data_IF_098645393676
#
_entry.id   IF_098645393676
#
_cell.length_a   1.000
_cell.length_b   1.000
_cell.length_c   1.000
_cell.angle_alpha   90.00
_cell.angle_beta   90.00
_cell.angle_gamma   90.00
#
_symmetry.space_group_name_H-M   'P 1'
#
loop_
_entity.id
_entity.type
_entity.pdbx_description
1 polymer ?
#
# COMPACT_ATOMS: atom_id res chain seq x y z
N UNK A 1 35.02 -12.44 34.36
CA UNK A 1 34.55 -11.20 33.41
C UNK A 1 33.84 -11.61 31.86
N UNK A 2 33.31 -12.65 31.66
CA UNK A 2 32.63 -12.73 30.55
C UNK A 2 31.42 -11.73 30.08
N UNK A 3 31.93 -11.22 28.49
CA UNK A 3 30.90 -10.88 27.51
C UNK A 3 30.26 -12.12 27.02
N UNK A 4 28.68 -11.84 26.96
CA UNK A 4 27.90 -13.23 26.49
C UNK A 4 26.86 -12.66 26.40
N UNK A 5 26.09 -11.47 25.53
CA UNK A 5 25.04 -11.49 25.44
C UNK A 5 24.04 -12.31 24.55
N UNK A 6 23.99 -13.38 25.13
CA UNK A 6 22.73 -14.23 24.61
C UNK A 6 21.44 -13.65 24.81
N UNK A 7 21.06 -13.81 23.10
CA UNK A 7 19.67 -13.15 23.20
C UNK A 7 19.30 -14.39 21.70
N UNK A 8 19.65 -15.43 21.79
CA UNK A 8 18.24 -16.39 21.15
C UNK A 8 17.28 -16.92 21.20
N UNK A 9 16.12 -15.54 21.32
CA UNK A 9 14.92 -16.41 21.75
C UNK A 9 14.53 -17.00 20.47
N UNK A 10 14.40 -17.96 21.01
CA UNK A 10 14.21 -18.99 19.43
C UNK A 10 12.43 -19.25 20.37
N UNK A 11 12.08 -18.31 19.42
CA UNK A 11 10.17 -19.10 20.07
C UNK A 11 9.57 -19.42 18.76
N UNK A 12 9.17 -20.67 18.54
CA UNK A 12 8.12 -20.90 17.36
C UNK A 12 8.24 -20.47 15.96
N UNK A 13 8.63 -21.54 15.15
CA UNK A 13 7.79 -22.06 14.18
C UNK A 13 6.66 -21.45 12.90
N UNK A 14 7.60 -21.68 12.00
CA UNK A 14 6.94 -21.10 10.56
C UNK A 14 7.38 -19.57 9.96
N UNK A 15 8.67 -19.55 9.17
CA UNK A 15 8.71 -18.59 8.42
C UNK A 15 7.69 -18.55 7.35
N UNK A 16 6.62 -17.49 8.52
CA UNK A 16 5.29 -16.10 7.78
C UNK A 16 6.23 -15.34 6.89
N UNK A 17 5.80 -15.27 5.13
CA UNK A 17 6.61 -14.72 4.67
C UNK A 17 6.49 -13.12 5.20
N UNK A 18 7.29 -12.06 5.53
CA UNK A 18 7.28 -10.71 5.73
C UNK A 18 6.28 -10.22 5.47
N UNK A 19 5.02 -10.19 5.69
CA UNK A 19 4.02 -9.63 5.30
C UNK A 19 4.36 -7.92 5.77
N UNK A 20 3.92 -7.18 4.54
CA UNK A 20 3.69 -5.92 4.44
C UNK A 20 2.50 -5.21 5.96
N UNK A 21 3.27 -3.99 6.43
CA UNK A 21 2.27 -3.67 7.35
C UNK A 21 0.92 -2.45 6.78
N UNK A 22 -0.11 -2.64 7.08
CA UNK A 22 -0.75 -1.46 6.63
C UNK A 22 -0.36 -0.32 6.27
N UNK A 23 0.68 0.35 6.86
CA UNK A 23 0.78 1.68 6.80
C UNK A 23 1.75 1.67 4.93
N UNK A 24 2.55 0.56 5.44
CA UNK A 24 3.63 0.22 3.95
C UNK A 24 2.77 -0.29 2.91
N UNK A 25 2.11 -1.02 2.85
CA UNK A 25 0.72 -1.18 1.78
C UNK A 25 -0.28 0.25 1.36
N UNK A 26 -0.31 1.37 2.21
CA UNK A 26 -1.09 3.22 1.96
C UNK A 26 -0.14 3.46 1.10
N UNK A 27 1.43 3.50 1.79
CA UNK A 27 2.60 4.21 1.30
C UNK A 27 3.15 3.96 -0.31
N UNK A 28 3.00 2.48 -0.50
CA UNK A 28 3.15 1.70 -1.47
C UNK A 28 2.06 2.29 -2.78
N UNK A 29 1.01 2.02 -2.08
CA UNK A 29 0.02 2.03 -3.02
C UNK A 29 -0.25 3.85 -3.90
N UNK A 30 -0.31 4.68 -2.58
CA UNK A 30 -0.02 6.08 -3.04
C UNK A 30 1.59 6.16 -3.79
N UNK A 31 2.30 5.99 -3.91
CA UNK A 31 3.72 6.20 -4.19
C UNK A 31 3.37 5.68 -5.69
N UNK A 32 2.73 4.48 -6.04
CA UNK A 32 2.46 3.87 -7.49
C UNK A 32 1.40 4.84 -8.19
N UNK A 33 0.57 5.09 -7.87
CA UNK A 33 -0.74 6.11 -7.72
C UNK A 33 0.13 7.79 -8.65
N UNK A 34 0.89 8.24 -7.50
CA UNK A 34 1.30 9.41 -7.72
C UNK A 34 2.63 9.53 -9.19
N UNK A 35 3.46 8.70 -9.17
CA UNK A 35 4.22 7.97 -10.57
C UNK A 35 3.65 7.68 -11.72
N UNK A 36 2.30 6.98 -11.90
CA UNK A 36 1.42 6.93 -12.70
C UNK A 36 0.65 7.78 -13.51
N UNK A 37 -0.30 8.32 -12.35
CA UNK A 37 -0.96 9.67 -12.82
C UNK A 37 -0.42 11.10 -12.53
N UNK A 38 1.08 10.82 -12.19
CA UNK A 38 1.28 12.25 -11.84
C UNK A 38 0.89 13.33 -11.13
N UNK A 39 0.13 12.84 -10.19
CA UNK A 39 -0.41 13.62 -8.94
C UNK A 39 0.64 13.69 -7.54
N UNK A 40 0.23 14.74 -7.08
CA UNK A 40 1.15 15.17 -6.00
C UNK A 40 -0.44 15.08 -5.11
N UNK A 41 -1.37 15.41 -5.26
CA UNK A 41 -2.35 14.81 -4.04
C UNK A 41 -2.79 13.49 -4.50
N UNK A 42 -3.04 12.61 -3.33
CA UNK A 42 -3.58 11.71 -2.87
C UNK A 42 -4.22 11.51 -1.92
N UNK A 43 -5.59 10.87 -2.32
CA UNK A 43 -6.37 10.68 -0.64
C UNK A 43 -6.55 8.90 -0.18
N UNK A 44 -6.35 8.50 0.39
CA UNK A 44 -6.16 7.19 0.96
C UNK A 44 -7.91 6.67 1.60
N UNK A 45 -8.93 6.77 1.40
CA UNK A 45 -9.86 6.52 1.94
C UNK A 45 -10.26 4.54 2.65
N UNK A 46 -9.73 3.64 2.01
CA UNK A 46 -9.67 2.62 2.41
C UNK A 46 -8.48 1.59 2.55
N UNK A 47 -7.56 1.00 3.29
CA UNK A 47 -7.22 -0.07 3.06
C UNK A 47 -7.40 -1.36 3.66
N UNK A 48 -7.98 -2.44 2.61
CA UNK A 48 -8.54 -3.44 3.43
C UNK A 48 -7.23 -4.75 2.89
N UNK A 49 -6.83 -5.58 4.53
CA UNK A 49 -6.53 -6.79 3.72
C UNK A 49 -6.96 -7.98 3.77
N UNK A 50 -6.91 -8.41 2.31
CA UNK A 50 -7.46 -9.93 2.44
C UNK A 50 -6.61 -10.76 1.96
N UNK A 51 -6.57 -12.09 2.64
CA UNK A 51 -5.47 -12.93 2.51
C UNK A 51 -4.60 -13.03 2.35
N UNK A 52 -3.84 -13.24 1.01
CA UNK A 52 -2.10 -12.54 1.18
C UNK A 52 -2.16 -11.10 -0.24
N UNK A 53 -3.15 -10.16 -0.04
CA UNK A 53 -3.50 -8.92 -0.66
C UNK A 53 -3.95 -8.18 -0.14
N UNK A 54 -3.65 -6.73 -0.67
CA UNK A 54 -3.79 -5.34 0.17
C UNK A 54 -4.62 -4.51 -0.70
N UNK A 55 -5.90 -4.66 -0.99
CA UNK A 55 -6.44 -3.42 -1.62
C UNK A 55 -6.58 -2.19 -0.90
N UNK A 56 -5.77 -1.24 -1.75
CA UNK A 56 -6.14 0.03 -1.42
C UNK A 56 -7.02 0.93 -2.21
N UNK A 57 -7.86 1.50 -1.55
CA UNK A 57 -8.60 2.32 -2.31
C UNK A 57 -8.87 4.21 -1.95
N UNK A 58 -9.11 5.48 -2.53
CA UNK A 58 -8.28 6.29 -2.59
C UNK A 58 -9.06 6.91 -3.80
N UNK A 59 -9.02 8.33 -3.29
CA UNK A 59 -9.26 9.25 -4.94
C UNK A 59 -8.15 9.82 -4.65
N UNK A 60 -7.78 11.02 -5.91
CA UNK A 60 -6.73 11.86 -6.36
C UNK A 60 -7.94 12.99 -6.77
N UNK A 61 -7.29 14.50 -6.64
CA UNK A 61 -8.03 15.63 -7.84
C UNK A 61 -7.34 15.06 -8.87
N UNK A 62 -8.08 15.85 -10.02
CA UNK A 62 -7.65 16.10 -11.65
C UNK A 62 -8.28 17.01 -11.82
N UNK A 63 -7.96 18.10 -12.64
CA UNK A 63 -8.35 19.20 -13.50
C UNK A 63 -8.47 18.59 -14.93
N UNK A 64 -9.24 18.61 -15.35
CA UNK A 64 -9.89 18.42 -16.12
C UNK A 64 -10.46 19.37 -16.76
N UNK A 65 -10.11 20.22 -17.99
CA UNK A 65 -10.81 21.69 -18.49
C UNK A 65 -11.00 22.66 -17.56
N UNK A 66 -10.48 23.35 -16.50
CA UNK A 66 -10.58 24.04 -15.29
C UNK A 66 -11.31 23.58 -14.60
N UNK A 67 -12.23 22.28 -14.23
CA UNK A 67 -13.08 21.53 -13.36
C UNK A 67 -12.42 20.71 -12.69
N UNK A 68 -12.65 21.12 -11.29
CA UNK A 68 -11.84 20.03 -9.76
C UNK A 68 -12.61 18.73 -9.80
N UNK A 69 -12.20 17.60 -10.89
CA UNK A 69 -12.88 16.46 -10.70
C UNK A 69 -11.94 15.61 -9.72
N UNK A 70 -12.69 14.40 -9.15
CA UNK A 70 -12.30 13.50 -8.00
C UNK A 70 -12.22 12.22 -9.25
N UNK A 71 -10.73 11.52 -9.23
CA UNK A 71 -10.60 9.87 -9.75
C UNK A 71 -10.74 9.02 -8.57
N UNK A 72 -11.44 8.25 -8.28
CA UNK A 72 -11.15 6.79 -7.83
C UNK A 72 -10.11 6.03 -8.11
N UNK A 73 -9.23 5.45 -7.12
CA UNK A 73 -8.72 4.60 -7.66
C UNK A 73 -8.32 3.35 -6.61
N UNK A 74 -8.25 2.27 -7.35
CA UNK A 74 -7.94 0.72 -6.82
C UNK A 74 -6.45 0.17 -6.88
N UNK A 75 -5.94 0.13 -6.01
CA UNK A 75 -4.28 -0.73 -6.37
C UNK A 75 -4.60 -1.94 -4.92
N UNK A 76 -4.30 -3.04 -5.59
CA UNK A 76 -4.24 -4.17 -5.48
C UNK A 76 -2.29 -4.75 -5.64
N UNK A 77 -1.76 -4.87 -4.20
CA UNK A 77 -0.77 -5.51 -3.49
C UNK A 77 -0.88 -6.35 -3.75
N UNK A 78 0.37 -7.46 -3.43
CA UNK A 78 0.62 -8.22 -3.05
C UNK A 78 0.63 -8.16 -1.21
N UNK A 79 0.78 -9.33 -0.54
CA UNK A 79 1.53 -9.37 0.47
C UNK A 79 2.92 -8.95 0.92
N UNK A 80 3.93 -9.06 -0.13
CA UNK A 80 4.82 -8.27 -0.02
C UNK A 80 4.96 -7.18 -0.52
N UNK A 81 3.90 -6.17 -0.85
CA UNK A 81 3.79 -5.15 -1.39
C UNK A 81 4.11 -4.77 -2.81
N UNK A 82 4.26 -6.09 -3.81
CA UNK A 82 4.42 -5.69 -5.15
C UNK A 82 2.98 -5.01 -5.71
N UNK A 83 2.96 -4.19 -6.45
CA UNK A 83 1.48 -4.13 -7.54
C UNK A 83 1.03 -5.07 -7.93
N UNK A 84 -0.32 -5.70 -7.64
CA UNK A 84 -0.73 -6.95 -8.91
C UNK A 84 -1.55 -6.03 -10.01
N UNK A 85 -2.73 -5.10 -9.62
CA UNK A 85 -3.36 -4.23 -10.25
C UNK A 85 -3.48 -2.86 -9.77
N UNK A 86 -3.57 -1.95 -10.68
CA UNK A 86 -3.66 -0.31 -10.39
C UNK A 86 -5.61 -0.28 -11.51
N UNK A 87 -6.56 -0.15 -11.26
CA UNK A 87 -7.48 0.49 -11.51
C UNK A 87 -7.72 1.86 -11.07
N UNK A 88 -8.42 2.22 -11.77
CA UNK A 88 -8.75 4.09 -12.09
C UNK A 88 -10.12 4.11 -12.39
N UNK A 89 -11.04 4.72 -11.58
CA UNK A 89 -12.46 5.31 -12.17
C UNK A 89 -12.97 6.73 -11.95
N UNK A 90 -13.25 6.94 -12.82
CA UNK A 90 -13.94 8.54 -13.06
C UNK A 90 -15.34 8.89 -11.97
N UNK A 91 -15.73 9.46 -11.26
CA UNK A 91 -16.50 9.12 -10.30
C UNK A 91 -17.51 10.95 -10.90
#
# INVERSE_FOLDING_TARGET
MPSGTDIWAIVGGKLVADKISREAAEQVAADAVKKKKNTEKVDVATVDENDDEWVVRGTYPIDMEGHPWTEQFEVVLSSKGKVKSMDTSLL
#
